data_IF_114534209074
#
_entry.id   IF_114534209074
#
_cell.length_a   1.000
_cell.length_b   1.000
_cell.length_c   1.000
_cell.angle_alpha   90.00
_cell.angle_beta   90.00
_cell.angle_gamma   90.00
#
_symmetry.space_group_name_H-M   'P 1'
#
loop_
_entity.id
_entity.type
_entity.pdbx_description
1 polymer ?
#
# COMPACT_ATOMS: atom_id res chain seq x y z
N UNK A 1 21.18 -15.88 -19.87
CA UNK A 1 20.12 -15.29 -18.60
C UNK A 1 19.81 -14.52 -17.97
N UNK A 2 20.67 -13.40 -17.96
CA UNK A 2 21.14 -12.54 -16.70
C UNK A 2 20.54 -10.95 -16.55
N UNK A 3 18.88 -10.70 -16.56
CA UNK A 3 18.35 -9.47 -16.39
C UNK A 3 17.16 -9.54 -15.61
N UNK A 4 17.73 -9.29 -14.31
CA UNK A 4 16.01 -10.06 -13.60
C UNK A 4 15.98 -9.68 -11.83
N UNK A 5 16.93 -8.92 -11.63
CA UNK A 5 17.09 -8.27 -10.40
C UNK A 5 17.00 -7.04 -9.68
N UNK A 6 16.23 -5.80 -10.68
CA UNK A 6 16.22 -5.04 -10.57
C UNK A 6 15.05 -3.88 -10.34
N UNK A 7 13.88 -4.70 -10.20
CA UNK A 7 12.87 -4.14 -9.93
C UNK A 7 12.00 -3.79 -8.83
N UNK A 8 12.56 -4.99 -7.67
CA UNK A 8 11.98 -4.73 -6.37
C UNK A 8 12.10 -4.11 -5.31
N UNK A 9 13.67 -2.85 -5.71
CA UNK A 9 14.36 -2.22 -4.48
C UNK A 9 13.06 -0.41 -4.83
N UNK A 10 12.54 -0.20 -6.38
CA UNK A 10 12.48 0.85 -6.65
C UNK A 10 10.87 1.09 -6.06
N UNK A 11 10.09 0.27 -5.50
CA UNK A 11 8.82 0.46 -4.83
C UNK A 11 8.81 0.76 -3.12
N UNK A 12 10.10 0.49 -2.27
CA UNK A 12 10.29 0.30 -1.31
C UNK A 12 10.96 1.60 -1.22
N UNK A 13 11.64 2.15 -2.26
CA UNK A 13 12.47 3.56 -2.17
C UNK A 13 11.40 4.98 -2.55
N UNK A 14 10.69 4.26 -3.84
CA UNK A 14 9.73 5.52 -3.57
C UNK A 14 8.41 5.95 -2.52
N UNK A 15 8.16 4.90 -2.19
CA UNK A 15 7.23 5.13 -0.67
C UNK A 15 7.84 5.81 0.55
N UNK A 16 9.50 5.59 0.53
CA UNK A 16 10.35 5.77 1.77
C UNK A 16 10.84 7.57 1.42
N UNK A 17 10.94 7.70 -0.12
CA UNK A 17 11.14 9.48 -1.07
C UNK A 17 9.90 10.43 -0.30
N UNK A 18 8.87 9.42 -0.77
CA UNK A 18 7.31 10.27 -0.29
C UNK A 18 7.13 10.61 1.05
N UNK A 19 7.39 9.58 1.99
CA UNK A 19 7.29 10.13 3.23
C UNK A 19 8.29 11.19 3.76
N UNK A 20 9.72 11.27 3.40
CA UNK A 20 10.68 12.35 3.69
C UNK A 20 9.92 13.46 3.08
N UNK A 21 9.78 13.80 2.02
CA UNK A 21 8.95 14.51 1.27
C UNK A 21 7.73 15.22 2.35
N UNK A 22 7.11 14.61 3.22
CA UNK A 22 6.26 14.64 4.51
C UNK A 22 6.57 15.89 5.25
N UNK A 23 7.65 14.90 5.68
CA UNK A 23 8.10 15.85 6.90
C UNK A 23 8.87 16.87 6.55
N UNK A 24 9.59 17.37 5.44
CA UNK A 24 9.69 19.27 5.31
C UNK A 24 8.75 19.74 4.96
N UNK A 25 7.25 19.61 4.63
CA UNK A 25 5.82 20.29 4.07
C UNK A 25 5.64 20.75 5.67
N UNK A 26 5.51 19.57 6.58
CA UNK A 26 5.05 20.13 8.13
C UNK A 26 5.75 21.20 8.92
N UNK A 27 7.44 21.50 8.74
CA UNK A 27 7.82 22.34 9.68
C UNK A 27 7.85 23.45 9.39
N UNK A 28 6.87 24.12 7.90
CA UNK A 28 6.94 25.50 7.16
C UNK A 28 5.65 26.43 7.51
N UNK A 29 4.78 26.36 8.53
CA UNK A 29 3.45 26.54 9.05
C UNK A 29 3.00 27.00 9.83
N UNK A 30 4.20 27.13 10.60
CA UNK A 30 3.72 27.77 12.21
C UNK A 30 4.59 29.40 11.88
N UNK A 31 3.85 30.46 11.46
CA UNK A 31 4.71 31.72 11.88
C UNK A 31 4.14 32.62 10.67
N UNK A 32 2.98 33.42 11.60
CA UNK A 32 2.70 34.26 11.00
C UNK A 32 1.31 34.29 10.48
N UNK A 33 -0.08 35.23 11.39
CA UNK A 33 -0.04 36.82 11.61
C UNK A 33 -0.77 37.76 11.11
N UNK A 34 -1.88 38.03 11.21
CA UNK A 34 -2.96 38.97 11.13
C UNK A 34 -3.48 39.18 9.63
N UNK A 35 -4.75 39.30 9.52
CA UNK A 35 -5.22 40.64 8.41
C UNK A 35 -6.43 40.26 7.83
N UNK A 36 -7.69 41.03 8.37
CA UNK A 36 -8.62 41.80 7.66
C UNK A 36 -9.88 40.88 6.54
N UNK A 37 -10.73 41.34 7.45
CA UNK A 37 -12.55 41.81 6.18
C UNK A 37 -12.68 41.14 5.49
N UNK A 38 -14.04 40.93 5.25
CA UNK A 38 -15.46 41.43 4.37
C UNK A 38 -15.86 41.27 3.21
N UNK A 39 -17.06 41.30 2.59
CA UNK A 39 -17.91 41.21 1.63
C UNK A 39 -18.33 40.37 0.76
N UNK A 40 -19.89 40.05 1.20
CA UNK A 40 -20.24 40.33 0.33
C UNK A 40 -21.37 38.81 -0.49
N UNK A 41 -22.35 38.19 -0.19
CA UNK A 41 -23.27 38.14 -1.41
C UNK A 41 -24.08 36.64 -1.20
N UNK A 42 -24.97 36.24 -0.86
CA UNK A 42 -26.31 35.80 -1.43
C UNK A 42 -26.32 34.18 -2.44
N UNK A 43 -27.40 33.68 -1.83
CA UNK A 43 -28.22 32.81 -2.91
C UNK A 43 -27.66 31.05 -2.81
N UNK A 44 -28.79 30.47 -1.77
CA UNK A 44 -29.64 29.60 -2.11
C UNK A 44 -29.74 28.05 -2.77
N UNK A 45 -30.00 27.03 -2.30
CA UNK A 45 -30.44 25.84 -2.88
C UNK A 45 -30.20 24.38 -2.50
N UNK A 46 -31.05 24.25 -1.55
CA UNK A 46 -31.92 22.83 -1.69
C UNK A 46 -31.04 21.70 -1.66
N UNK A 47 -31.26 21.30 0.39
CA UNK A 47 -30.65 20.19 0.55
C UNK A 47 -31.32 19.15 -0.29
N UNK A 48 -31.14 18.16 -0.92
CA UNK A 48 -31.81 17.18 -1.49
C UNK A 48 -31.49 15.78 -0.71
N UNK A 49 -32.14 15.60 -0.52
CA UNK A 49 -31.98 13.44 0.19
C UNK A 49 -31.68 12.83 -0.77
N UNK A 50 -30.19 12.58 -0.52
CA UNK A 50 -29.77 10.60 -1.18
C UNK A 50 -30.35 9.48 -1.00
N UNK A 51 -31.31 9.59 -1.25
CA UNK A 51 -32.23 8.08 -2.08
C UNK A 51 -30.93 7.03 -2.47
N UNK A 52 -30.63 6.38 -1.76
CA UNK A 52 -29.66 5.36 -2.41
C UNK A 52 -30.32 4.45 -3.32
N UNK A 53 -30.33 4.59 -4.55
CA UNK A 53 -30.66 3.71 -5.52
C UNK A 53 -29.91 3.53 -6.48
N UNK A 54 -29.54 1.82 -6.11
CA UNK A 54 -28.73 1.40 -7.29
C UNK A 54 -28.61 0.99 -8.41
N UNK A 55 -27.74 1.74 -8.92
CA UNK A 55 -27.66 2.06 -10.43
C UNK A 55 -26.94 0.33 -11.06
N UNK A 56 -27.85 0.08 -11.82
CA UNK A 56 -26.58 -1.84 -12.14
C UNK A 56 -26.16 -1.17 -13.48
N UNK A 57 -25.32 -0.37 -13.75
CA UNK A 57 -24.47 0.15 -14.79
C UNK A 57 -23.18 -0.05 -14.20
N UNK A 58 -22.38 -0.22 -15.12
CA UNK A 58 -20.57 -0.37 -14.94
C UNK A 58 -20.52 1.10 -14.30
N UNK A 59 -20.34 0.84 -13.10
CA UNK A 59 -19.68 2.22 -12.05
C UNK A 59 -18.24 2.81 -13.13
N UNK A 60 -18.62 4.09 -12.98
CA UNK A 60 -17.40 4.66 -13.16
C UNK A 60 -15.93 4.18 -12.65
N UNK A 61 -16.35 3.99 -11.40
CA UNK A 61 -15.11 3.59 -10.66
C UNK A 61 -14.85 2.17 -11.75
N UNK A 62 -15.83 1.30 -11.35
CA UNK A 62 -14.97 0.02 -12.04
C UNK A 62 -14.64 0.14 -13.70
N UNK A 63 -14.76 1.02 -14.54
CA UNK A 63 -13.63 1.51 -15.89
C UNK A 63 -12.64 2.27 -15.51
N UNK A 64 -12.58 2.79 -14.41
CA UNK A 64 -11.14 3.51 -14.19
C UNK A 64 -10.06 2.34 -13.76
N UNK A 65 -10.40 1.47 -12.93
CA UNK A 65 -9.51 0.56 -12.16
C UNK A 65 -9.25 -0.44 -13.39
N UNK A 66 -10.47 -0.99 -13.90
CA UNK A 66 -10.06 -1.56 -15.68
C UNK A 66 -9.33 -1.02 -16.43
N UNK A 67 -8.95 0.20 -16.75
CA UNK A 67 -8.15 0.97 -17.07
C UNK A 67 -6.78 1.37 -16.94
N UNK A 68 -6.67 1.30 -15.52
CA UNK A 68 -5.51 1.56 -14.34
C UNK A 68 -4.66 0.01 -14.74
N UNK A 69 -5.72 -1.38 -14.97
CA UNK A 69 -4.83 -2.55 -14.87
C UNK A 69 -4.37 -2.69 -16.02
N UNK A 70 -5.24 -2.31 -16.91
CA UNK A 70 -5.22 -2.58 -18.75
C UNK A 70 -3.47 -1.72 -18.84
N UNK A 71 -3.28 -0.69 -18.35
CA UNK A 71 -2.53 0.19 -18.24
C UNK A 71 -1.01 -0.30 -17.75
N UNK A 72 -1.32 -1.08 -17.03
CA UNK A 72 0.01 -1.35 -15.31
C UNK A 72 0.31 -2.83 -16.17
N UNK A 73 -0.81 -3.80 -16.78
CA UNK A 73 -0.11 -5.01 -18.16
C UNK A 73 0.63 -4.15 -19.03
N UNK A 74 0.41 -3.68 -19.94
CA UNK A 74 1.56 -3.02 -20.96
C UNK A 74 2.61 -2.65 -20.11
N UNK A 75 2.80 -1.40 -19.19
CA UNK A 75 3.84 -1.28 -18.69
C UNK A 75 4.75 -1.92 -18.24
N UNK A 76 4.35 -2.82 -17.61
CA UNK A 76 5.28 -4.12 -16.79
C UNK A 76 5.59 -5.05 -17.94
N UNK A 77 5.22 -5.38 -19.30
CA UNK A 77 5.35 -6.43 -19.83
C UNK A 77 4.97 -7.49 -19.49
N UNK A 78 3.42 -7.62 -18.82
CA UNK A 78 3.24 -8.76 -18.29
C UNK A 78 2.08 -9.29 -19.47
N UNK A 79 1.74 -9.14 -20.40
CA UNK A 79 0.21 -9.61 -21.05
C UNK A 79 0.53 -10.90 -21.21
N UNK A 80 1.91 -11.80 -21.49
CA UNK A 80 1.79 -13.01 -21.43
C UNK A 80 1.31 -13.86 -19.93
N UNK A 81 0.92 -13.34 -19.43
CA UNK A 81 0.33 -13.67 -17.87
C UNK A 81 -1.22 -13.17 -18.01
N UNK A 82 -1.75 -12.53 -18.21
CA UNK A 82 -3.02 -12.64 -18.66
C UNK A 82 -3.75 -12.53 -20.24
N UNK A 83 -3.61 -13.43 -20.98
CA UNK A 83 -3.95 -13.68 -22.45
C UNK A 83 -5.57 -13.25 -22.06
N UNK A 84 -6.22 -13.57 -21.47
CA UNK A 84 -7.86 -13.51 -21.78
C UNK A 84 -8.49 -12.12 -20.95
N UNK A 85 -8.92 -11.07 -21.44
CA UNK A 85 -9.01 -9.97 -21.23
C UNK A 85 -10.37 -9.69 -20.17
N UNK A 86 -11.19 -11.01 -19.85
CA UNK A 86 -11.87 -11.28 -18.96
C UNK A 86 -10.91 -11.64 -17.40
N UNK A 87 -9.86 -11.95 -17.35
CA UNK A 87 -9.39 -12.17 -16.46
C UNK A 87 -8.97 -10.59 -15.45
N UNK A 88 -8.92 -9.79 -16.08
CA UNK A 88 -8.90 -8.02 -15.63
C UNK A 88 -10.31 -7.79 -15.39
N UNK A 89 -11.36 -7.93 -16.26
CA UNK A 89 -12.45 -7.80 -15.76
C UNK A 89 -12.84 -9.06 -14.19
N UNK A 90 -12.68 -9.49 -14.16
CA UNK A 90 -12.83 -10.46 -13.02
C UNK A 90 -11.97 -9.93 -11.66
N UNK A 91 -10.85 -9.44 -12.02
CA UNK A 91 -10.01 -8.66 -10.65
C UNK A 91 -10.39 -7.74 -10.47
N UNK A 92 -11.19 -6.72 -11.53
CA UNK A 92 -11.25 -5.36 -11.13
C UNK A 92 -12.92 -5.48 -10.08
N UNK A 93 -13.68 -6.19 -11.02
CA UNK A 93 -14.82 -6.73 -10.11
C UNK A 93 -14.85 -7.25 -8.66
N UNK A 94 -13.37 -8.05 -8.50
CA UNK A 94 -13.79 -7.97 -6.95
C UNK A 94 -13.24 -7.40 -6.06
N UNK A 95 -12.54 -6.28 -6.78
CA UNK A 95 -12.05 -4.57 -5.93
C UNK A 95 -13.01 -4.10 -5.21
N UNK A 96 -14.08 -4.01 -6.75
CA UNK A 96 -15.57 -3.00 -6.58
C UNK A 96 -16.04 -3.81 -5.23
N UNK A 97 -16.24 -5.09 -6.04
CA UNK A 97 -16.77 -6.11 -4.48
C UNK A 97 -16.88 -6.44 -3.15
N UNK A 98 -15.50 -6.07 -2.70
CA UNK A 98 -14.67 -5.97 -1.45
C UNK A 98 -14.27 -4.38 -1.31
N UNK A 99 -14.62 -2.94 -1.44
CA UNK A 99 -14.10 -2.21 -1.28
C UNK A 99 -12.81 -1.84 -1.29
N UNK A 100 -12.17 -2.60 -1.77
CA UNK A 100 -10.72 -2.62 -1.05
C UNK A 100 -9.75 -1.19 -1.50
N UNK A 101 -10.63 0.01 -2.39
CA UNK A 101 -9.85 1.03 -2.85
C UNK A 101 -10.35 2.02 -1.40
N UNK A 102 -11.80 2.38 -0.95
CA UNK A 102 -12.29 3.02 -0.02
C UNK A 102 -11.38 2.46 1.71
N UNK A 103 -11.37 1.00 1.87
CA UNK A 103 -10.46 0.29 2.49
C UNK A 103 -9.20 0.78 2.96
N UNK A 104 -8.31 0.91 2.02
CA UNK A 104 -6.82 1.30 1.44
C UNK A 104 -7.10 2.91 2.10
N UNK A 105 -7.62 3.64 1.66
CA UNK A 105 -8.05 5.42 1.44
C UNK A 105 -7.89 5.45 3.33
N UNK A 106 -9.14 4.80 4.10
CA UNK A 106 -9.06 4.76 5.22
C UNK A 106 -8.23 4.55 6.07
N UNK A 107 -7.57 3.13 5.82
CA UNK A 107 -6.64 2.84 6.48
C UNK A 107 -5.21 3.27 6.59
N UNK A 108 -5.20 3.98 5.26
CA UNK A 108 -3.13 4.77 5.04
C UNK A 108 -3.54 6.01 4.85
N UNK A 109 -4.53 6.84 5.17
CA UNK A 109 -5.32 8.41 5.13
C UNK A 109 -4.23 8.84 3.72
N UNK A 110 -4.97 7.81 2.51
CA UNK A 110 -4.74 8.23 1.17
C UNK A 110 -5.81 8.78 0.55
N UNK A 111 -5.11 9.88 -0.45
CA UNK A 111 -6.32 10.16 -1.52
C UNK A 111 -6.11 9.38 -2.87
N UNK A 112 -7.29 9.68 -2.71
CA UNK A 112 -8.46 8.39 -3.64
C UNK A 112 -7.48 8.06 -5.13
N UNK A 113 -6.63 9.05 -5.64
CA UNK A 113 -5.83 8.58 -6.63
C UNK A 113 -4.66 8.02 -6.36
N UNK A 114 -4.03 8.02 -4.78
CA UNK A 114 -3.39 7.25 -4.45
C UNK A 114 -3.68 5.93 -4.16
N UNK A 115 -4.55 5.88 -3.49
CA UNK A 115 -5.35 4.75 -3.61
C UNK A 115 -5.59 3.84 -4.40
N UNK A 116 -5.72 4.33 -5.50
CA UNK A 116 -5.89 3.41 -7.03
C UNK A 116 -4.85 2.79 -7.52
N UNK A 117 -3.59 3.53 -7.44
CA UNK A 117 -2.19 3.62 -8.03
C UNK A 117 -1.80 1.89 -7.34
N UNK A 118 -2.21 1.27 -5.77
CA UNK A 118 -2.09 0.67 -5.08
C UNK A 118 -3.07 -1.11 -5.49
N UNK A 119 -4.36 -0.52 -6.44
CA UNK A 119 -4.96 -1.94 -7.15
C UNK A 119 -4.05 -2.72 -8.05
N UNK A 120 -2.92 -1.97 -8.59
CA UNK A 120 -1.72 -2.86 -9.47
C UNK A 120 -1.65 -4.10 -8.77
N UNK A 121 -1.13 -4.12 -7.29
CA UNK A 121 -1.00 -5.05 -6.66
C UNK A 121 -1.74 -6.48 -6.83
N UNK A 122 -2.69 -5.86 -7.17
CA UNK A 122 -3.74 -7.37 -7.27
C UNK A 122 -3.36 -8.09 -8.77
N UNK A 123 -2.15 -7.53 -9.60
CA UNK A 123 -1.52 -8.09 -10.69
C UNK A 123 -0.75 -8.83 -10.56
N UNK A 124 -0.18 -9.31 -9.32
CA UNK A 124 1.44 -9.42 -8.76
C UNK A 124 1.29 -10.30 -7.65
N UNK A 125 2.09 -11.52 -7.20
CA UNK A 125 2.64 -12.16 -5.97
C UNK A 125 3.28 -10.82 -5.01
N UNK A 126 3.08 -10.93 -3.67
CA UNK A 126 3.78 -9.91 -2.83
C UNK A 126 4.94 -10.77 -2.60
N UNK A 127 5.71 -10.59 -2.32
CA UNK A 127 7.25 -11.31 -1.80
C UNK A 127 8.19 -9.84 -0.92
N UNK A 128 8.17 -10.33 0.85
CA UNK A 128 8.82 -9.41 1.07
C UNK A 128 10.38 -10.30 1.46
N UNK A 129 11.34 -9.23 1.46
CA UNK A 129 12.05 -9.75 1.40
C UNK A 129 13.01 -9.35 2.89
N UNK A 130 13.16 -10.00 4.03
CA UNK A 130 13.00 -9.60 5.73
C UNK A 130 14.81 -9.45 5.57
N UNK A 131 15.46 -8.70 6.16
CA UNK A 131 16.76 -8.36 7.11
C UNK A 131 16.48 -9.56 8.64
N UNK A 132 16.92 -10.38 9.03
CA UNK A 132 17.14 -10.77 9.76
C UNK A 132 18.44 -11.11 10.81
N UNK A 133 19.45 -10.09 10.38
CA UNK A 133 20.52 -9.58 11.02
C UNK A 133 20.54 -9.12 12.53
N UNK A 134 21.59 -9.66 13.33
CA UNK A 134 21.39 -8.87 14.53
C UNK A 134 21.41 -6.74 14.30
N UNK A 135 21.34 -6.76 13.57
CA UNK A 135 21.56 -4.99 13.62
C UNK A 135 19.34 -4.61 13.42
N UNK A 136 19.12 -5.78 13.59
CA UNK A 136 17.95 -5.53 13.49
C UNK A 136 17.22 -4.86 15.01
N UNK A 137 18.21 -5.52 15.77
CA UNK A 137 17.16 -5.39 17.13
C UNK A 137 18.02 -3.79 17.75
N UNK A 138 18.79 -3.10 16.86
CA UNK A 138 18.81 -1.47 16.88
C UNK A 138 18.10 -1.21 17.07
N UNK A 139 18.09 0.54 17.63
CA UNK A 139 17.28 1.32 17.11
C UNK A 139 16.89 1.72 15.56
N UNK A 140 15.86 1.93 15.31
CA UNK A 140 15.57 2.46 14.18
C UNK A 140 16.14 3.90 14.24
N UNK A 141 16.30 4.28 12.72
CA UNK A 141 17.23 5.44 12.29
C UNK A 141 16.51 6.28 12.48
N UNK A 142 16.20 7.53 14.08
CA UNK A 142 15.40 8.87 13.28
C UNK A 142 15.89 9.69 14.48
N UNK A 143 15.37 10.81 14.77
CA UNK A 143 15.85 12.36 15.46
C UNK A 143 14.95 11.97 16.71
N UNK A 144 13.87 10.54 16.84
CA UNK A 144 13.19 10.77 17.96
C UNK A 144 13.23 9.75 18.72
N UNK A 145 13.61 9.79 19.72
CA UNK A 145 14.17 8.36 20.96
C UNK A 145 12.92 7.63 21.47
N UNK A 146 11.48 7.82 20.91
CA UNK A 146 10.47 7.36 21.11
C UNK A 146 10.17 5.93 20.30
N UNK A 147 11.40 6.48 18.69
CA UNK A 147 10.99 5.15 17.68
C UNK A 147 11.66 3.91 18.26
N UNK A 148 11.25 2.75 18.26
CA UNK A 148 11.76 1.90 19.24
C UNK A 148 12.65 1.13 17.79
N UNK A 149 12.87 -0.49 17.75
CA UNK A 149 13.89 -1.14 17.34
C UNK A 149 13.79 -0.87 15.89
N UNK A 150 14.32 -1.48 15.33
CA UNK A 150 14.17 -1.52 13.87
C UNK A 150 12.66 -2.85 13.31
N UNK A 151 13.17 -4.04 14.61
CA UNK A 151 12.01 -5.15 14.47
C UNK A 151 10.73 -4.00 14.94
N UNK A 152 10.58 -3.28 15.70
CA UNK A 152 9.05 -2.59 15.92
C UNK A 152 8.65 -1.92 14.56
N UNK A 153 9.44 -1.63 14.02
CA UNK A 153 9.23 -0.73 12.53
C UNK A 153 8.65 -1.89 11.18
N UNK A 154 9.85 -3.13 10.85
CA UNK A 154 9.62 -3.89 10.52
C UNK A 154 7.75 -4.40 11.05
N UNK A 155 7.73 -4.68 11.85
CA UNK A 155 6.37 -5.14 12.61
C UNK A 155 5.18 -3.98 12.01
N UNK A 156 5.36 -2.56 12.16
CA UNK A 156 4.61 -1.81 11.35
C UNK A 156 4.46 -1.57 10.31
N UNK A 157 5.41 -2.21 9.29
CA UNK A 157 5.19 -2.17 7.91
C UNK A 157 4.53 -3.51 7.54
N UNK A 158 4.62 -4.18 8.23
CA UNK A 158 4.25 -5.71 7.63
C UNK A 158 3.01 -5.79 8.75
N UNK A 159 2.58 -4.93 8.81
CA UNK A 159 0.77 -4.80 9.40
C UNK A 159 -0.11 -3.66 8.46
N UNK A 160 1.14 -3.03 7.71
CA UNK A 160 0.49 -2.32 6.59
C UNK A 160 0.49 -3.44 5.23
N UNK A 161 1.80 -3.83 5.14
CA UNK A 161 1.78 -4.75 3.74
C UNK A 161 0.57 -6.14 3.84
N UNK A 162 0.50 -6.54 5.35
CA UNK A 162 -0.43 -7.48 5.24
C UNK A 162 -1.85 -6.96 4.97
N UNK A 163 -2.04 -5.93 5.31
CA UNK A 163 -3.69 -5.16 5.26
C UNK A 163 -3.66 -5.12 3.46
N UNK A 164 -2.85 -4.10 2.91
CA UNK A 164 -3.06 -4.03 1.66
C UNK A 164 -3.07 -5.33 0.71
N UNK A 165 -2.01 -6.14 0.67
CA UNK A 165 -2.30 -8.10 0.07
C UNK A 165 -3.18 -8.11 1.07
N UNK A 166 -3.67 -8.55 1.95
CA UNK A 166 -4.86 -9.11 2.11
C UNK A 166 -6.20 -8.92 1.78
N UNK A 167 -6.59 -7.77 0.79
CA UNK A 167 -7.47 -7.36 0.43
C UNK A 167 -7.01 -7.48 -1.29
N UNK A 168 -5.71 -7.09 -1.83
CA UNK A 168 -6.03 -6.90 -3.30
C UNK A 168 -5.62 -8.37 -3.68
N UNK A 169 -4.72 -9.41 -2.89
CA UNK A 169 -4.02 -10.65 -3.08
C UNK A 169 -5.15 -11.23 -2.68
N UNK A 170 -4.93 -13.02 -3.11
CA UNK A 170 -6.12 -13.62 -2.89
C UNK A 170 -5.30 -14.95 -2.04
N UNK A 171 -4.10 -15.46 -2.43
CA UNK A 171 -3.21 -16.42 -2.05
C UNK A 171 -2.76 -16.10 -0.90
N UNK A 172 -2.41 -15.07 -0.98
CA UNK A 172 -1.20 -14.16 0.14
C UNK A 172 -0.11 -13.91 0.01
N UNK A 173 0.52 -13.41 0.62
CA UNK A 173 1.97 -12.64 0.23
C UNK A 173 3.16 -13.56 0.70
N UNK A 174 4.39 -13.93 0.33
CA UNK A 174 5.60 -15.06 1.23
C UNK A 174 6.48 -13.92 1.87
N UNK A 175 7.27 -14.70 2.91
CA UNK A 175 8.10 -13.49 3.29
C UNK A 175 9.20 -14.89 3.21
N UNK A 176 10.44 -13.81 2.99
CA UNK A 176 11.78 -14.37 2.73
C UNK A 176 12.64 -13.32 3.57
N UNK A 177 13.33 -14.55 4.46
CA UNK A 177 14.89 -13.63 5.53
C UNK A 177 16.13 -13.58 4.70
N UNK A 178 16.99 -12.56 5.31
CA UNK A 178 18.18 -13.35 4.62
C UNK A 178 19.10 -14.50 4.83
N UNK A 179 19.18 -15.27 6.07
CA UNK A 179 19.56 -15.89 7.10
C UNK A 179 19.01 -16.86 7.31
N UNK A 180 17.69 -16.53 8.00
CA UNK A 180 16.68 -17.97 8.01
C UNK A 180 16.62 -18.97 6.97
N UNK A 181 16.00 -20.45 6.58
CA UNK A 181 16.07 -20.83 5.56
C UNK A 181 14.86 -21.33 5.59
N UNK A 182 13.66 -21.21 6.67
CA UNK A 182 12.74 -21.65 6.82
C UNK A 182 11.75 -19.94 6.80
N UNK A 183 11.28 -20.31 5.23
CA UNK A 183 10.30 -19.07 4.84
C UNK A 183 8.89 -19.18 4.31
N UNK A 184 7.76 -18.71 5.52
CA UNK A 184 6.47 -19.32 4.81
C UNK A 184 6.10 -18.46 3.63
N UNK A 185 5.32 -18.94 3.11
CA UNK A 185 4.52 -18.64 1.53
C UNK A 185 2.82 -18.87 2.13
N UNK A 186 2.15 -17.64 1.79
CA UNK A 186 0.86 -17.90 1.77
C UNK A 186 0.27 -17.09 3.10
N UNK A 187 1.17 -16.16 3.66
CA UNK A 187 0.99 -15.32 4.91
C UNK A 187 -0.30 -14.52 4.50
N UNK A 188 -1.40 -14.76 5.12
CA UNK A 188 -2.39 -13.65 4.89
C UNK A 188 -3.13 -12.56 5.71
N UNK A 189 -2.10 -12.94 6.69
CA UNK A 189 -2.83 -11.86 7.78
C UNK A 189 -1.54 -11.39 8.78
N UNK A 190 -1.65 -9.90 9.56
CA UNK A 190 -0.93 -9.36 10.16
C UNK A 190 -0.46 -9.91 11.14
N UNK A 191 -0.88 -10.79 12.07
CA UNK A 191 -0.85 -11.71 12.90
C UNK A 191 -0.09 -12.85 13.06
N UNK A 192 -0.62 -13.58 11.65
CA UNK A 192 0.63 -14.43 11.34
C UNK A 192 1.64 -13.76 11.24
N UNK A 193 2.10 -13.01 10.38
CA UNK A 193 3.17 -12.24 10.08
C UNK A 193 4.09 -11.81 11.21
N UNK A 194 3.28 -11.05 12.26
CA UNK A 194 3.41 -10.90 13.35
C UNK A 194 4.33 -12.10 14.16
N UNK A 195 3.76 -13.06 14.25
CA UNK A 195 4.40 -14.48 15.03
C UNK A 195 5.45 -15.01 14.18
N UNK A 196 5.53 -14.82 12.73
CA UNK A 196 6.63 -15.18 12.29
C UNK A 196 8.04 -14.64 12.74
N UNK A 197 7.69 -13.19 13.00
CA UNK A 197 8.41 -12.33 12.93
C UNK A 197 9.53 -12.52 15.24
N UNK A 198 8.21 -12.62 15.73
CA UNK A 198 8.53 -13.21 17.18
C UNK A 198 8.96 -14.73 17.09
N UNK A 199 9.31 -15.49 15.88
CA UNK A 199 9.93 -16.55 16.51
C UNK A 199 11.20 -16.51 15.69
N UNK A 200 11.45 -15.54 15.27
CA UNK A 200 12.97 -15.58 14.58
C UNK A 200 13.89 -15.10 14.87
N UNK A 201 15.02 -15.80 14.65
CA UNK A 201 16.51 -15.84 15.68
C UNK A 201 17.37 -14.73 14.87
N UNK A 202 17.38 -13.23 15.50
CA UNK A 202 17.67 -12.61 14.77
C UNK A 202 19.48 -13.27 14.64
N UNK A 203 20.00 -13.15 14.07
CA UNK A 203 21.32 -13.79 13.73
C UNK A 203 22.91 -12.60 13.62
N UNK A 204 23.75 -12.17 13.87
CA UNK A 204 24.69 -11.68 14.37
C UNK A 204 25.70 -12.64 13.86
N UNK A 205 25.76 -12.10 12.18
CA UNK A 205 27.33 -12.81 11.97
C UNK A 205 28.50 -11.94 12.24
N UNK A 206 29.18 -12.40 12.86
CA UNK A 206 30.62 -11.63 13.56
C UNK A 206 31.67 -12.72 11.97
#
# INVERSE_FOLDING_TARGET
MVVGKLAIGLIAYMAFKAYTKQKKQQQQQQGGGGGMALIGGALGGGAAAYGAQQFNGPSPERQMILDILRQCVQDQNIQAFYPDPRTLEAIADRIIQSRAVERIESQFQLRTGRALDLVQIALFDVVLLIDDSGSMNDRAVGKDKSQGTRIDELKRLLDRVAFASSLLDTDGFSMRFLNAKDAPSNVRDANQARKIVDHLTFKCTF
#
